data_IF_598154824309
#
_entry.id   IF_598154824309
#
_cell.length_a   1.000
_cell.length_b   1.000
_cell.length_c   1.000
_cell.angle_alpha   90.00
_cell.angle_beta   90.00
_cell.angle_gamma   90.00
#
_symmetry.space_group_name_H-M   'P 1'
#
loop_
_entity.id
_entity.type
_entity.pdbx_description
1 polymer ?
#
# COMPACT_ATOMS: atom_id res chain seq x y z
N UNK A 1 -10.61 -0.71 -4.11
CA UNK A 1 -10.60 -1.97 -5.01
C UNK A 1 -9.34 -1.10 -6.03
N UNK A 2 -8.40 -1.94 -6.24
CA UNK A 2 -6.98 -1.65 -7.23
C UNK A 2 -7.12 -3.10 -8.28
N UNK A 3 -7.79 -2.65 -9.45
CA UNK A 3 -7.56 -3.90 -10.26
C UNK A 3 -6.75 -4.17 -10.97
N UNK A 4 -5.76 -3.51 -11.30
CA UNK A 4 -4.07 -3.94 -11.67
C UNK A 4 -3.31 -4.44 -10.54
N UNK A 5 -3.66 -4.40 -9.50
CA UNK A 5 -3.25 -5.31 -8.05
C UNK A 5 -2.65 -6.25 -8.56
N UNK A 6 -1.43 -6.96 -8.04
CA UNK A 6 -0.50 -8.30 -8.33
C UNK A 6 -1.03 -8.80 -9.74
N UNK A 7 -0.83 -7.45 -10.64
CA UNK A 7 -0.70 -8.27 -12.32
C UNK A 7 -2.64 -8.25 -12.79
N UNK A 8 -3.10 -7.76 -12.69
CA UNK A 8 -4.96 -7.90 -12.48
C UNK A 8 -5.67 -8.66 -11.82
N UNK A 9 -5.09 -9.49 -11.36
CA UNK A 9 -5.63 -9.77 -9.93
C UNK A 9 -6.82 -9.22 -9.17
N UNK A 10 -6.47 -8.05 -8.86
CA UNK A 10 -7.30 -7.32 -8.00
C UNK A 10 -9.10 -6.96 -8.87
N UNK A 11 -8.97 -7.22 -10.36
CA UNK A 11 -10.25 -7.21 -11.05
C UNK A 11 -10.61 -8.71 -10.93
N UNK A 12 -9.60 -9.97 -11.32
CA UNK A 12 -10.02 -11.25 -11.79
C UNK A 12 -10.87 -11.59 -10.07
N UNK A 13 -10.28 -11.43 -9.18
CA UNK A 13 -10.50 -12.39 -7.51
C UNK A 13 -11.49 -11.28 -7.19
N UNK A 14 -12.02 -9.91 -7.75
CA UNK A 14 -12.29 -9.34 -6.84
C UNK A 14 -13.95 -9.94 -6.89
N UNK A 15 -14.56 -10.49 -7.76
CA UNK A 15 -15.85 -11.08 -7.26
C UNK A 15 -15.84 -12.05 -6.26
N UNK A 16 -14.76 -13.09 -6.33
CA UNK A 16 -15.05 -14.12 -5.24
C UNK A 16 -14.87 -13.50 -3.66
N UNK A 17 -13.82 -12.22 -3.53
CA UNK A 17 -13.42 -11.43 -2.28
C UNK A 17 -14.91 -10.78 -1.72
N UNK A 18 -15.87 -10.09 -3.35
CA UNK A 18 -17.12 -9.82 -2.71
C UNK A 18 -18.05 -10.65 -2.23
N UNK A 19 -18.28 -11.75 -3.20
CA UNK A 19 -18.79 -13.30 -2.47
C UNK A 19 -18.96 -13.38 -0.90
N UNK A 20 -17.30 -13.22 -0.25
CA UNK A 20 -16.96 -13.89 1.20
C UNK A 20 -17.45 -12.50 1.60
N UNK A 21 -17.51 -11.57 1.41
CA UNK A 21 -18.17 -10.17 2.20
C UNK A 21 -19.20 -10.02 2.50
N UNK A 22 -20.15 -10.65 1.54
CA UNK A 22 -21.09 -10.53 1.28
C UNK A 22 -22.05 -11.63 2.49
N UNK A 23 -21.02 -13.13 2.17
CA UNK A 23 -21.41 -14.08 3.44
C UNK A 23 -21.41 -14.04 5.00
N UNK A 24 -20.17 -13.12 5.32
CA UNK A 24 -19.68 -12.71 6.35
C UNK A 24 -20.62 -11.01 6.55
N UNK A 25 -21.99 -11.37 6.18
CA UNK A 25 -23.19 -9.81 6.32
C UNK A 25 -22.18 -8.29 6.53
N UNK A 26 -20.90 -8.37 5.76
CA UNK A 26 -20.06 -6.93 5.49
C UNK A 26 -21.01 -6.26 4.46
N UNK A 27 -21.63 -4.85 4.58
CA UNK A 27 -21.98 -4.47 3.71
C UNK A 27 -21.15 -3.14 3.06
N UNK A 28 -20.79 -3.42 2.17
CA UNK A 28 -19.47 -2.41 1.16
C UNK A 28 -20.06 -2.17 0.24
N UNK A 29 -19.55 -1.03 -0.33
CA UNK A 29 -19.91 0.08 -2.03
C UNK A 29 -18.41 -0.32 -2.06
N UNK A 30 -18.40 -1.46 -3.51
CA UNK A 30 -17.07 -0.94 -4.37
C UNK A 30 -16.71 0.07 -5.04
N UNK A 31 -16.10 0.68 -4.94
CA UNK A 31 -14.99 2.09 -5.68
C UNK A 31 -13.77 1.14 -6.16
N UNK A 32 -13.24 1.49 -7.79
CA UNK A 32 -12.46 1.27 -8.39
C UNK A 32 -11.57 2.27 -8.12
N UNK A 33 -9.93 1.90 -8.56
CA UNK A 33 -8.91 2.93 -8.55
C UNK A 33 -9.03 2.70 -10.59
N UNK A 34 -9.11 3.97 -10.81
CA UNK A 34 -8.03 4.10 -12.57
C UNK A 34 -7.04 4.15 -12.61
N UNK A 35 -6.42 5.36 -11.71
CA UNK A 35 -5.14 6.09 -11.75
C UNK A 35 -4.23 5.98 -11.15
N UNK A 36 -2.89 5.96 -11.10
CA UNK A 36 -1.91 6.45 -9.89
C UNK A 36 -2.63 7.46 -8.93
N UNK A 37 -2.44 7.35 -7.50
CA UNK A 37 -2.88 8.04 -6.59
C UNK A 37 -4.46 7.99 -6.60
N UNK A 38 -5.43 7.27 -7.30
CA UNK A 38 -6.50 7.62 -7.20
C UNK A 38 -7.33 7.00 -5.83
N UNK A 39 -6.18 5.93 -4.89
CA UNK A 39 -7.04 5.53 -3.96
C UNK A 39 -6.86 6.46 -2.85
N UNK A 40 -5.60 7.72 -2.96
CA UNK A 40 -5.98 8.72 -1.89
C UNK A 40 -7.17 9.54 -2.01
N UNK A 41 -7.42 10.07 -3.41
CA UNK A 41 -8.90 10.35 -3.89
C UNK A 41 -9.72 10.32 -3.31
N UNK A 42 -9.57 8.88 -3.55
CA UNK A 42 -11.28 8.17 -3.01
C UNK A 42 -11.11 7.91 -1.65
N UNK A 43 -10.18 7.47 -1.00
CA UNK A 43 -9.85 7.65 0.55
C UNK A 43 -10.52 9.21 1.02
N UNK A 44 -10.03 10.20 0.75
CA UNK A 44 -10.30 11.92 1.20
C UNK A 44 -12.13 11.95 1.05
N UNK A 45 -12.21 11.48 -0.25
CA UNK A 45 -13.76 11.32 -0.49
C UNK A 45 -15.01 10.44 0.04
N UNK A 46 -14.27 9.28 0.35
CA UNK A 46 -14.98 8.68 1.55
C UNK A 46 -15.35 9.20 2.69
N UNK A 47 -14.17 9.49 3.10
CA UNK A 47 -14.32 9.79 4.71
C UNK A 47 -14.55 11.32 4.74
N UNK A 48 -15.33 12.09 4.14
CA UNK A 48 -16.25 13.10 3.34
C UNK A 48 -17.26 13.18 3.49
N UNK A 49 -17.87 11.39 2.92
CA UNK A 49 -18.71 11.32 2.70
C UNK A 49 -19.62 10.74 3.86
N UNK A 50 -18.91 10.61 4.96
CA UNK A 50 -19.04 10.33 6.58
C UNK A 50 -18.75 8.46 6.45
N UNK A 51 -18.07 7.39 5.24
CA UNK A 51 -17.70 6.28 5.53
C UNK A 51 -15.95 6.44 6.73
N UNK A 52 -16.53 5.42 7.87
CA UNK A 52 -15.33 5.15 8.54
C UNK A 52 -14.62 4.33 8.90
N UNK A 53 -15.07 2.72 7.87
CA UNK A 53 -14.67 1.60 7.71
C UNK A 53 -14.29 1.32 6.47
N UNK A 54 -13.12 1.31 5.96
CA UNK A 54 -12.37 1.30 4.42
C UNK A 54 -11.52 0.17 4.47
N UNK A 55 -12.33 -0.64 3.28
CA UNK A 55 -11.44 -2.02 3.33
C UNK A 55 -10.63 -1.95 1.98
N UNK A 56 -9.36 -1.78 1.67
CA UNK A 56 -8.47 -1.78 1.17
C UNK A 56 -8.41 -3.20 0.18
N UNK A 57 -8.92 -3.18 -1.29
CA UNK A 57 -8.53 -4.68 -2.00
C UNK A 57 -7.44 -4.44 -2.50
N UNK A 58 -6.36 -4.73 -2.59
CA UNK A 58 -4.93 -4.65 -3.41
C UNK A 58 -3.47 -5.20 -2.83
N UNK A 59 -2.25 -4.07 -2.91
CA UNK A 59 -1.15 -4.89 -2.31
C UNK A 59 -0.83 -3.38 -1.39
N UNK A 60 0.68 -3.23 -0.98
CA UNK A 60 1.09 -2.23 -0.42
C UNK A 60 1.16 -1.13 -0.58
N UNK A 61 1.14 -1.09 -2.33
CA UNK A 61 1.32 0.28 -2.79
C UNK A 61 -0.27 1.09 -2.69
N UNK A 62 -1.27 0.13 -2.71
CA UNK A 62 -2.88 0.65 -2.62
C UNK A 62 -2.83 1.13 -1.52
N UNK A 63 -2.21 0.36 -0.10
CA UNK A 63 -2.73 0.26 1.02
C UNK A 63 -1.91 2.00 1.41
N UNK A 64 -0.74 1.89 0.77
CA UNK A 64 0.41 3.32 1.23
C UNK A 64 -0.79 4.59 0.31
N UNK A 65 -1.46 4.44 -1.10
CA UNK A 65 -2.12 5.80 -1.01
C UNK A 65 -3.16 5.79 -0.52
N UNK A 66 -4.14 4.82 0.27
CA UNK A 66 -5.04 4.98 1.41
C UNK A 66 -4.64 5.70 2.57
N UNK A 67 -3.76 4.81 2.92
CA UNK A 67 -3.23 6.15 4.50
C UNK A 67 -2.54 7.47 3.70
N UNK A 68 -1.99 7.73 2.89
CA UNK A 68 -2.02 9.13 2.72
C UNK A 68 -3.39 9.53 2.65
N UNK A 69 -4.26 9.67 1.87
CA UNK A 69 -5.54 10.06 1.76
C UNK A 69 -5.83 10.12 3.52
N UNK A 70 -6.02 9.40 4.20
CA UNK A 70 -6.79 9.56 6.11
C UNK A 70 -5.86 10.21 6.66
N UNK A 71 -4.69 10.53 6.15
CA UNK A 71 -3.39 11.91 6.55
C UNK A 71 -3.91 13.31 6.13
N UNK A 72 -4.20 13.26 4.49
CA UNK A 72 -4.21 14.42 4.34
C UNK A 72 -6.21 15.11 4.35
N UNK A 73 -7.02 14.08 4.42
CA UNK A 73 -8.02 14.39 4.49
C UNK A 73 -8.46 15.13 6.15
N UNK A 74 -8.73 16.27 6.58
CA UNK A 74 -8.92 17.28 7.63
C UNK A 74 -10.67 17.09 8.09
N UNK A 75 -11.28 16.33 7.91
CA UNK A 75 -12.68 15.92 8.39
C UNK A 75 -12.69 15.37 9.85
N UNK A 76 -11.97 14.75 10.09
CA UNK A 76 -11.76 13.54 11.27
C UNK A 76 -10.45 13.20 11.97
N UNK A 77 -9.74 12.92 12.81
CA UNK A 77 -8.77 12.42 13.01
C UNK A 77 -8.50 10.87 12.30
N UNK A 78 -7.30 10.43 11.61
CA UNK A 78 -7.03 8.88 11.42
C UNK A 78 -7.83 7.69 12.09
N UNK A 79 -7.54 7.72 13.29
CA UNK A 79 -7.58 6.84 14.49
C UNK A 79 -9.11 6.99 14.58
N UNK A 80 -9.88 7.51 13.92
CA UNK A 80 -11.40 7.43 14.15
C UNK A 80 -11.76 6.52 12.61
N UNK A 81 -10.82 6.11 11.78
CA UNK A 81 -11.32 5.64 10.97
C UNK A 81 -10.56 3.57 10.83
N UNK A 82 -11.56 2.99 11.12
CA UNK A 82 -11.00 1.32 10.78
C UNK A 82 -10.85 1.03 9.47
N UNK A 83 -9.49 1.04 9.41
CA UNK A 83 -8.74 0.29 7.64
C UNK A 83 -8.54 -1.14 8.30
N UNK A 84 -8.81 -1.56 6.92
CA UNK A 84 -8.70 -3.20 6.48
C UNK A 84 -8.35 -3.71 5.29
N UNK A 85 -7.83 -4.92 5.35
CA UNK A 85 -6.73 -5.06 3.90
C UNK A 85 -7.33 -6.31 3.75
N UNK A 86 -7.48 -6.50 2.76
CA UNK A 86 -7.60 -8.04 1.54
C UNK A 86 -6.42 -7.96 0.63
N UNK A 87 -5.64 -8.66 0.70
CA UNK A 87 -4.24 -8.43 -0.10
C UNK A 87 -4.22 -9.19 -1.25
N UNK A 88 -4.08 -8.54 -2.18
CA UNK A 88 -3.86 -9.13 -3.94
C UNK A 88 -2.89 -8.62 -4.49
N UNK A 89 -2.12 -7.88 -3.59
CA UNK A 89 -0.55 -7.83 -4.43
C UNK A 89 0.55 -8.60 -4.45
N UNK A 90 1.64 -8.53 -4.95
CA UNK A 90 3.06 -9.70 -5.08
C UNK A 90 3.85 -9.95 -3.67
N UNK A 91 3.86 -8.12 -3.19
CA UNK A 91 4.52 -8.77 -2.06
C UNK A 91 3.45 -8.91 -0.23
N UNK A 92 2.83 -7.73 -0.54
CA UNK A 92 1.91 -8.05 0.69
C UNK A 92 2.86 -8.32 2.51
N UNK A 93 3.81 -7.29 2.66
CA UNK A 93 4.37 -7.29 3.42
C UNK A 93 3.95 -6.91 4.63
N UNK A 94 2.86 -5.69 4.62
CA UNK A 94 2.37 -5.12 5.34
C UNK A 94 1.31 -6.04 6.81
N UNK A 95 0.63 -7.04 5.50
CA UNK A 95 -0.57 -8.00 6.03
C UNK A 95 0.53 -9.30 6.71
N UNK A 96 1.83 -9.71 6.17
CA UNK A 96 2.72 -10.77 6.57
C UNK A 96 3.07 -10.06 8.05
N UNK A 97 3.44 -8.65 8.06
CA UNK A 97 4.28 -8.03 9.53
C UNK A 97 3.20 -8.54 10.42
N UNK A 98 1.98 -8.04 10.41
CA UNK A 98 0.91 -8.47 11.50
C UNK A 98 0.11 -9.43 11.35
N UNK A 99 0.60 -10.87 10.41
CA UNK A 99 0.26 -12.20 10.54
C UNK A 99 -1.40 -12.45 10.26
N UNK A 100 -1.91 -11.09 9.24
CA UNK A 100 -2.78 -11.17 8.82
C UNK A 100 -2.75 -12.66 6.97
N UNK A 101 -3.61 -13.46 6.93
CA UNK A 101 -3.40 -14.20 5.87
C UNK A 101 -3.69 -13.77 4.66
N UNK A 102 -3.08 -14.12 3.88
CA UNK A 102 -3.14 -14.24 2.38
C UNK A 102 -4.04 -14.67 1.21
N UNK A 103 -5.16 -15.43 2.47
CA UNK A 103 -6.07 -15.94 1.96
C UNK A 103 -7.72 -14.82 2.08
N UNK A 104 -8.27 -15.04 1.36
CA UNK A 104 -9.00 -14.14 1.01
C UNK A 104 -10.58 -14.23 2.12
N UNK A 105 -10.31 -15.77 2.08
CA UNK A 105 -11.92 -16.33 3.40
C UNK A 105 -11.07 -15.68 4.39
N UNK A 106 -10.07 -16.37 5.11
CA UNK A 106 -9.75 -15.84 6.29
C UNK A 106 -9.46 -14.16 6.78
N UNK A 107 -8.80 -13.56 5.69
CA UNK A 107 -8.96 -12.34 5.29
C UNK A 107 -10.38 -11.64 6.03
N UNK A 108 -11.28 -11.95 5.89
CA UNK A 108 -13.03 -11.81 4.99
C UNK A 108 -13.45 -11.79 6.71
N UNK A 109 -13.06 -13.37 7.20
CA UNK A 109 -13.32 -13.74 8.72
C UNK A 109 -12.32 -12.85 9.79
N UNK A 110 -11.15 -12.60 9.70
CA UNK A 110 -10.32 -11.61 10.40
C UNK A 110 -11.40 -10.19 10.82
N UNK A 111 -11.85 -9.62 9.09
CA UNK A 111 -12.54 -8.40 9.32
C UNK A 111 -13.80 -8.28 10.18
N UNK A 112 -14.66 -9.80 9.56
CA UNK A 112 -15.97 -9.60 10.65
C UNK A 112 -15.64 -9.84 11.78
N UNK A 113 -14.73 -10.49 12.61
CA UNK A 113 -14.42 -10.56 14.13
C UNK A 113 -14.11 -9.27 14.57
N UNK A 114 -13.46 -8.36 13.92
CA UNK A 114 -13.63 -6.90 14.10
C UNK A 114 -12.76 -6.26 15.16
N UNK A 115 -11.79 -7.43 15.58
CA UNK A 115 -10.17 -7.11 16.05
C UNK A 115 -9.57 -5.98 15.83
N UNK A 116 -8.83 -5.07 15.83
CA UNK A 116 -7.85 -3.95 15.70
C UNK A 116 -7.50 -3.14 16.52
N UNK A 117 -6.10 -2.99 15.66
CA UNK A 117 -4.64 -2.16 16.83
C UNK A 117 -5.07 -0.79 16.33
N UNK A 118 -3.95 -0.19 17.16
CA UNK A 118 -3.45 1.20 16.48
C UNK A 118 -2.23 0.98 16.11
N UNK A 119 -1.84 1.95 15.12
CA UNK A 119 -0.50 1.62 14.06
C UNK A 119 -0.10 3.30 14.08
N UNK A 120 1.34 3.05 14.59
CA UNK A 120 1.97 4.23 14.28
C UNK A 120 2.09 4.60 13.06
N UNK A 121 2.38 5.15 12.31
CA UNK A 121 2.48 5.74 10.81
C UNK A 121 3.62 7.19 10.53
N UNK A 122 4.64 6.54 10.54
CA UNK A 122 6.04 7.63 9.81
C UNK A 122 5.56 8.73 8.77
N UNK A 123 6.10 9.98 9.45
CA UNK A 123 6.29 10.62 8.08
C UNK A 123 7.63 11.01 7.51
N UNK A 124 8.16 10.94 6.02
CA UNK A 124 9.06 10.95 5.62
C UNK A 124 8.98 12.35 4.89
N UNK A 125 9.84 13.08 4.91
CA UNK A 125 9.91 14.73 4.24
C UNK A 125 11.26 14.07 3.16
N UNK A 126 10.91 14.99 2.01
CA UNK A 126 12.22 15.05 1.06
C UNK A 126 12.02 16.01 -0.07
N UNK A 127 13.20 16.40 -0.74
CA UNK A 127 12.88 17.26 -1.53
C UNK A 127 12.99 16.85 -3.21
N UNK A 128 12.16 17.33 -3.97
CA UNK A 128 12.14 16.66 -5.21
C UNK A 128 11.06 18.14 -6.21
N UNK A 129 12.42 18.42 -7.20
CA UNK A 129 12.34 19.07 -7.84
C UNK A 129 12.42 20.96 -6.87
N UNK A 130 13.32 21.12 -5.80
CA UNK A 130 12.88 22.18 -4.94
C UNK A 130 12.24 22.27 -4.12
N UNK A 131 11.10 21.07 -4.23
CA UNK A 131 9.98 21.21 -3.23
C UNK A 131 10.43 20.43 -2.28
N UNK A 132 10.09 20.74 -1.24
CA UNK A 132 9.34 19.98 -0.34
C UNK A 132 8.33 18.86 -0.19
N UNK A 133 8.38 17.85 -0.50
CA UNK A 133 7.19 16.80 -0.19
C UNK A 133 7.39 15.83 0.89
N UNK A 134 6.40 15.46 1.52
CA UNK A 134 5.65 14.59 2.75
C UNK A 134 5.16 13.36 2.50
N UNK A 135 5.10 12.43 2.65
CA UNK A 135 4.90 11.04 2.51
C UNK A 135 4.51 9.99 3.47
N UNK A 136 3.11 9.96 4.10
CA UNK A 136 3.05 8.95 5.56
C UNK A 136 3.36 7.59 4.95
N UNK A 137 3.64 7.34 6.03
CA UNK A 137 4.59 5.34 5.80
C UNK A 137 4.17 4.70 6.77
N UNK A 138 3.00 3.54 6.29
CA UNK A 138 2.40 2.60 7.12
C UNK A 138 3.15 1.63 7.80
N UNK A 139 4.47 1.38 6.50
CA UNK A 139 5.40 -0.13 6.17
C UNK A 139 6.40 0.55 6.19
N UNK A 140 7.55 0.11 5.07
CA UNK A 140 9.17 0.63 4.81
C UNK A 140 8.88 2.00 3.98
N UNK A 141 9.94 2.64 4.12
CA UNK A 141 10.82 3.69 3.05
C UNK A 141 11.75 3.20 3.44
N UNK A 142 12.55 3.18 2.28
CA UNK A 142 13.56 2.94 1.24
C UNK A 142 14.80 4.07 0.96
N UNK A 143 16.00 3.79 1.19
CA UNK A 143 16.63 4.77 0.22
C UNK A 143 18.09 4.24 -0.41
N UNK A 144 18.89 4.59 -1.12
CA UNK A 144 20.08 4.24 -1.00
C UNK A 144 19.92 2.90 -2.52
N UNK A 145 20.32 2.17 -2.45
CA UNK A 145 20.65 0.60 -3.21
C UNK A 145 19.24 0.07 -3.22
N UNK A 146 18.08 0.15 -2.26
CA UNK A 146 16.72 -0.50 -2.45
C UNK A 146 15.46 0.25 -2.92
N UNK A 147 15.99 1.48 -3.06
CA UNK A 147 15.34 2.86 -4.08
C UNK A 147 15.66 2.69 -5.36
N UNK A 148 16.84 2.30 -5.76
CA UNK A 148 17.59 2.37 -6.68
C UNK A 148 16.59 0.98 -7.35
N UNK A 149 17.17 -0.03 -6.89
CA UNK A 149 16.27 -1.21 -7.16
C UNK A 149 14.68 -1.09 -7.65
N UNK A 150 13.76 -0.43 -6.90
CA UNK A 150 12.52 -0.21 -6.90
C UNK A 150 12.35 0.13 -8.18
N UNK A 151 13.19 1.41 -8.54
CA UNK A 151 13.03 2.74 -9.61
C UNK A 151 13.46 2.07 -11.12
N UNK A 152 14.62 0.99 -11.00
CA UNK A 152 14.70 0.26 -12.39
C UNK A 152 13.66 -0.49 -12.26
N UNK A 153 13.29 -1.38 -11.48
CA UNK A 153 11.83 -2.26 -11.71
C UNK A 153 10.61 -1.68 -11.98
N UNK A 154 10.61 -0.86 -11.31
CA UNK A 154 9.33 -0.11 -12.10
C UNK A 154 9.28 0.39 -13.63
N UNK A 155 10.42 1.47 -13.95
CA UNK A 155 10.64 1.10 -15.32
C UNK A 155 10.74 -0.08 -16.39
N UNK A 156 11.10 -1.30 -15.66
CA UNK A 156 10.81 -2.43 -16.53
C UNK A 156 9.44 -3.13 -16.67
N UNK A 157 8.60 -2.63 -15.43
CA UNK A 157 7.22 -3.12 -15.35
C UNK A 157 6.08 -1.77 -16.27
N UNK A 158 6.76 -0.95 -16.37
CA UNK A 158 6.01 0.08 -17.31
C UNK A 158 6.11 0.08 -18.92
N UNK A 159 7.50 -0.42 -19.38
CA UNK A 159 7.81 -1.30 -20.71
C UNK A 159 7.61 -2.71 -20.99
N UNK A 160 6.20 -3.33 -20.59
CA UNK A 160 5.26 -4.16 -20.57
C UNK A 160 5.87 -6.03 -19.65
N UNK A 161 7.11 -5.82 -19.00
CA UNK A 161 7.98 -6.56 -18.52
C UNK A 161 7.40 -6.89 -17.44
N UNK A 162 6.37 -8.21 -16.87
CA UNK A 162 5.80 -8.12 -15.70
C UNK A 162 6.27 -9.63 -14.89
N UNK A 163 7.49 -10.62 -15.55
CA UNK A 163 7.96 -11.83 -15.29
C UNK A 163 8.38 -11.19 -13.70
N UNK A 164 8.40 -12.25 -12.31
CA UNK A 164 8.83 -12.37 -11.08
C UNK A 164 9.95 -12.65 -11.47
N UNK A 165 10.83 -13.27 -12.14
CA UNK A 165 12.51 -13.11 -12.73
C UNK A 165 12.75 -11.73 -12.87
N UNK A 166 11.97 -10.92 -13.21
CA UNK A 166 12.96 -9.75 -13.61
C UNK A 166 13.49 -8.68 -12.52
N UNK A 167 12.49 -8.96 -11.45
CA UNK A 167 12.58 -8.34 -10.09
C UNK A 167 14.33 -8.41 -9.75
N UNK A 168 14.60 -9.97 -9.32
CA UNK A 168 15.68 -10.86 -8.89
C UNK A 168 16.61 -10.62 -9.66
N UNK A 169 16.74 -10.60 -10.95
CA UNK A 169 17.04 -10.14 -12.18
C UNK A 169 17.66 -9.03 -12.00
N UNK A 170 17.15 -7.56 -11.75
CA UNK A 170 17.53 -6.49 -11.24
C UNK A 170 18.54 -6.25 -10.14
N UNK A 171 17.26 -7.36 -9.21
CA UNK A 171 18.34 -7.04 -8.26
C UNK A 171 20.09 -7.47 -8.20
N UNK A 172 20.03 -8.80 -8.45
CA UNK A 172 21.35 -9.14 -8.79
C UNK A 172 22.24 -8.11 -9.80
N UNK A 173 21.99 -7.74 -11.03
CA UNK A 173 22.42 -6.73 -11.79
C UNK A 173 22.79 -5.71 -11.27
N UNK A 174 21.83 -4.75 -10.51
CA UNK A 174 22.23 -3.59 -10.01
C UNK A 174 23.43 -3.79 -8.25
N UNK A 175 23.25 -5.02 -7.76
CA UNK A 175 24.10 -5.31 -6.86
C UNK A 175 25.35 -5.09 -7.29
N UNK A 176 25.59 -5.15 -8.61
CA UNK A 176 27.06 -5.72 -9.43
C UNK A 176 27.38 -4.10 -9.52
N UNK A 177 26.37 -3.42 -10.20
CA UNK A 177 26.52 -2.07 -10.86
C UNK A 177 26.15 -0.99 -9.71
N UNK A 178 25.51 -0.75 -8.12
CA UNK A 178 25.30 0.34 -7.65
C UNK A 178 26.84 0.89 -6.62
N UNK A 179 26.96 1.75 -7.29
CA UNK A 179 28.16 2.39 -6.22
C UNK A 179 27.56 2.95 -5.21
N UNK A 180 28.04 2.93 -3.74
CA UNK A 180 26.93 3.09 -2.64
C UNK A 180 27.94 5.20 -2.75
N UNK A 181 26.53 5.68 -2.06
CA UNK A 181 26.65 6.72 -1.67
C UNK A 181 27.28 7.12 -0.10
N UNK A 182 27.75 7.58 -0.05
CA UNK A 182 28.07 8.09 1.72
C UNK A 182 26.48 8.82 2.00
N UNK A 183 26.10 8.01 3.71
CA UNK A 183 25.29 8.85 3.78
C UNK A 183 25.40 9.28 5.14
N UNK A 184 24.74 9.88 5.41
CA UNK A 184 24.79 10.48 7.07
C UNK A 184 23.34 10.53 7.57
N UNK A 185 23.56 9.78 8.94
CA UNK A 185 22.10 9.43 9.99
C UNK A 185 22.30 9.66 11.28
N UNK A 186 21.16 10.90 11.52
CA UNK A 186 20.82 11.10 12.69
C UNK A 186 20.17 10.62 13.40
N UNK A 187 19.70 10.27 14.86
CA UNK A 187 18.78 9.08 15.32
C UNK A 187 18.77 10.28 16.23
N UNK A 188 17.54 10.95 16.52
CA UNK A 188 18.01 11.77 18.21
C UNK A 188 18.82 12.78 18.10
N UNK A 189 19.06 13.32 17.44
CA UNK A 189 19.93 14.75 17.34
C UNK A 189 21.47 13.90 17.26
N UNK A 190 21.65 12.62 17.42
CA UNK A 190 22.75 11.75 17.58
C UNK A 190 23.37 11.21 16.06
N UNK A 191 24.75 11.17 16.00
CA UNK A 191 25.16 10.67 14.49
C UNK A 191 25.67 9.45 14.63
#
# INVERSE_FOLDING_TARGET
>A
VNPVAGGGRGLDHFPQISRYLRDAQILCEPVFTEHKFHATELTVTAVNEGYRHIIVVGGDGTLHEVVNGLFIQQKVCPDEVLLAVVAVGTGNDWVRTFGISNRYQDAVKAISEGYSFLQDVGVVSYEESHYRQSRYMANVAGAGFDAHVVRKFSHLKKKGRKNRWIYTWCLVRQFFRYKSTGMKVWVDDRL
#
